data_IF_434696237683
#
_entry.id   IF_434696237683
#
_cell.length_a   1.000
_cell.length_b   1.000
_cell.length_c   1.000
_cell.angle_alpha   90.00
_cell.angle_beta   90.00
_cell.angle_gamma   90.00
#
_symmetry.space_group_name_H-M   'P 1'
#
loop_
_entity.id
_entity.type
_entity.pdbx_description
1 polymer ?
#
# COMPACT_ATOMS: atom_id res chain seq x y z
N UNK A 1 -16.51 24.94 2.34
CA UNK A 1 -15.12 24.67 3.52
C UNK A 1 -14.08 25.11 2.54
N UNK A 2 -12.62 25.79 3.08
CA UNK A 2 -11.69 26.39 2.77
C UNK A 2 -10.47 25.00 1.73
N UNK A 3 -10.67 23.92 2.81
CA UNK A 3 -9.74 22.51 2.24
C UNK A 3 -10.79 21.26 3.30
N UNK A 4 -10.69 20.10 2.39
CA UNK A 4 -10.79 19.02 2.69
C UNK A 4 -9.72 17.54 3.04
N UNK A 5 -9.77 17.06 3.79
CA UNK A 5 -8.78 16.41 4.14
C UNK A 5 -9.49 15.06 4.20
N UNK A 6 -9.58 14.41 3.03
CA UNK A 6 -10.53 12.84 2.90
C UNK A 6 -10.13 11.89 3.64
N UNK A 7 -10.53 11.70 4.68
CA UNK A 7 -9.98 9.96 5.55
C UNK A 7 -10.48 8.95 5.11
N UNK A 8 -10.93 8.63 3.25
CA UNK A 8 -10.81 7.57 3.21
C UNK A 8 -9.57 6.39 2.88
N UNK A 9 -9.74 5.42 3.12
CA UNK A 9 -9.00 4.64 2.21
C UNK A 9 -9.63 4.24 0.86
N UNK A 10 -8.89 2.64 0.49
CA UNK A 10 -9.34 1.47 -0.44
C UNK A 10 -11.16 1.34 -0.37
N UNK A 11 -11.86 1.40 0.83
CA UNK A 11 -13.32 1.65 1.10
C UNK A 11 -13.95 2.60 -0.01
N UNK A 12 -13.11 3.40 -0.72
CA UNK A 12 -13.70 4.63 -1.24
C UNK A 12 -14.57 4.49 -2.43
N UNK A 13 -16.04 5.25 -1.98
CA UNK A 13 -17.04 4.67 -3.33
C UNK A 13 -16.85 5.36 -4.42
N UNK A 14 -17.63 5.20 -5.01
CA UNK A 14 -18.06 6.29 -6.47
C UNK A 14 -18.68 7.42 -5.83
N UNK A 15 -19.40 7.62 -5.19
CA UNK A 15 -20.16 8.54 -4.58
C UNK A 15 -19.53 9.42 -4.17
N UNK A 16 -18.43 8.58 -3.09
CA UNK A 16 -17.31 9.71 -2.57
C UNK A 16 -16.62 10.51 -3.57
N UNK A 17 -16.33 9.81 -4.37
CA UNK A 17 -15.20 10.37 -5.58
C UNK A 17 -15.34 11.26 -6.52
N UNK A 18 -17.29 11.07 -6.65
CA UNK A 18 -17.83 12.01 -7.23
C UNK A 18 -17.90 13.57 -6.67
N UNK A 19 -18.29 13.14 -5.09
CA UNK A 19 -18.30 14.48 -4.16
C UNK A 19 -17.38 15.30 -4.34
N UNK A 20 -16.02 14.50 -4.01
CA UNK A 20 -14.93 15.27 -4.14
C UNK A 20 -14.01 15.76 -5.22
N UNK A 21 -14.01 15.27 -6.66
CA UNK A 21 -14.21 15.18 -8.34
C UNK A 21 -15.22 17.22 -8.22
N UNK A 22 -16.37 16.99 -7.50
CA UNK A 22 -17.11 18.04 -8.02
C UNK A 22 -16.89 19.62 -6.85
N UNK A 23 -16.37 19.08 -5.68
CA UNK A 23 -15.92 20.26 -4.69
C UNK A 23 -14.15 20.47 -5.07
N UNK A 24 -14.07 20.00 -5.94
CA UNK A 24 -12.04 20.06 -6.10
C UNK A 24 -12.43 21.16 -7.36
N UNK A 25 -13.41 21.31 -8.55
CA UNK A 25 -14.05 21.83 -9.47
C UNK A 25 -14.94 23.24 -9.13
N UNK A 26 -15.30 23.15 -7.97
CA UNK A 26 -15.73 24.12 -7.30
C UNK A 26 -14.30 25.05 -6.70
N UNK A 27 -12.84 25.17 -6.43
CA UNK A 27 -11.80 25.42 -5.95
C UNK A 27 -11.56 25.09 -4.36
N UNK A 28 -12.56 24.04 -3.85
CA UNK A 28 -12.29 23.18 -2.63
C UNK A 28 -10.30 22.72 -2.63
N UNK A 29 -9.81 23.43 -1.47
CA UNK A 29 -8.55 22.59 -1.65
C UNK A 29 -8.78 21.34 -1.21
N UNK A 30 -7.91 19.74 -1.78
CA UNK A 30 -8.11 19.14 -0.95
C UNK A 30 -6.89 17.94 -0.69
N UNK A 31 -6.65 17.54 0.27
CA UNK A 31 -5.21 16.90 0.74
C UNK A 31 -5.86 15.45 1.19
N UNK A 32 -5.67 14.59 0.12
CA UNK A 32 -5.16 13.93 -0.82
C UNK A 32 -6.13 14.61 -2.22
N UNK A 33 -5.42 14.66 -2.98
CA UNK A 33 -6.71 15.02 -4.23
C UNK A 33 -7.34 13.65 -4.76
N UNK A 34 -8.08 14.21 -5.57
CA UNK A 34 -9.21 13.04 -5.64
C UNK A 34 -8.16 12.17 -6.66
N UNK A 35 -7.29 12.60 -8.11
CA UNK A 35 -6.66 11.80 -9.05
C UNK A 35 -5.76 11.26 -8.06
N UNK A 36 -5.11 11.59 -7.15
CA UNK A 36 -4.07 11.03 -6.42
C UNK A 36 -4.96 9.94 -5.50
N UNK A 37 -6.02 9.72 -4.87
CA UNK A 37 -6.64 8.76 -3.80
C UNK A 37 -6.94 7.31 -4.93
N UNK A 38 -7.25 7.86 -6.34
CA UNK A 38 -7.42 7.08 -7.42
C UNK A 38 -6.13 5.94 -7.41
N UNK A 39 -4.88 7.13 -7.85
CA UNK A 39 -4.15 6.18 -8.21
C UNK A 39 -3.25 5.17 -7.31
N UNK A 40 -3.72 5.53 -6.06
CA UNK A 40 -2.92 4.42 -4.63
C UNK A 40 -4.36 3.30 -4.43
N UNK A 41 -5.56 3.82 -4.76
CA UNK A 41 -6.67 2.83 -4.39
C UNK A 41 -6.36 1.56 -5.54
N UNK A 42 -6.08 1.65 -6.87
CA UNK A 42 -6.01 0.74 -7.77
C UNK A 42 -4.73 -0.28 -7.13
N UNK A 43 -4.58 -1.15 -6.66
CA UNK A 43 -3.24 -1.46 -6.47
C UNK A 43 -2.54 -1.81 -7.51
N UNK A 44 -2.70 -2.73 -8.98
CA UNK A 44 -2.37 -2.89 -9.85
C UNK A 44 -1.65 -1.78 -10.26
N UNK A 45 -2.53 -0.12 -10.52
CA UNK A 45 -2.36 0.99 -11.44
C UNK A 45 -0.86 1.48 -10.66
N UNK A 46 -1.18 1.49 -9.09
CA UNK A 46 -0.03 2.42 -8.26
C UNK A 46 1.55 1.14 -8.56
N UNK A 47 1.42 -0.46 -9.03
CA UNK A 47 2.72 -0.50 -9.52
C UNK A 47 2.72 -0.53 -11.01
N UNK A 48 1.87 -0.40 -11.79
CA UNK A 48 2.09 0.02 -13.08
C UNK A 48 3.22 1.93 -12.92
N UNK A 49 2.66 3.13 -12.38
CA UNK A 49 3.29 3.54 -12.15
C UNK A 49 4.68 3.75 -11.59
N UNK A 50 5.13 2.80 -10.75
CA UNK A 50 6.22 2.96 -9.85
C UNK A 50 7.09 1.86 -10.55
N UNK A 51 6.62 0.94 -11.81
CA UNK A 51 7.36 -0.10 -12.48
C UNK A 51 8.19 0.97 -13.41
N UNK A 52 7.21 1.80 -14.22
CA UNK A 52 7.44 2.70 -15.28
C UNK A 52 8.56 4.03 -14.64
N UNK A 53 8.76 3.89 -13.58
CA UNK A 53 9.61 4.96 -12.86
C UNK A 53 10.86 4.24 -12.10
N UNK A 54 10.70 2.88 -12.44
CA UNK A 54 12.06 2.02 -12.19
C UNK A 54 12.27 2.37 -10.69
N UNK A 55 10.89 2.13 -9.81
CA UNK A 55 10.97 2.40 -8.69
C UNK A 55 10.81 1.00 -7.93
N UNK A 56 11.84 0.39 -7.02
CA UNK A 56 11.57 -1.15 -6.67
C UNK A 56 10.66 -1.48 -6.14
N UNK A 57 9.65 -2.91 -6.65
CA UNK A 57 8.78 -3.26 -5.93
C UNK A 57 8.62 -4.55 -6.48
N UNK A 58 7.81 -5.49 -5.82
CA UNK A 58 7.19 -6.99 -5.79
C UNK A 58 7.39 -7.29 -7.10
N UNK A 59 8.01 -7.91 -8.04
CA UNK A 59 7.15 -8.75 -9.52
C UNK A 59 5.87 -8.82 -9.09
N UNK A 60 4.99 -8.39 -10.14
CA UNK A 60 3.67 -7.96 -10.23
C UNK A 60 2.82 -8.32 -11.65
N UNK A 61 2.26 -9.52 -11.47
CA UNK A 61 1.25 -9.70 -12.44
C UNK A 61 -0.53 -9.93 -12.14
N UNK A 62 -0.90 -9.52 -12.86
CA UNK A 62 -2.62 -9.54 -13.26
C UNK A 62 -2.90 -10.63 -13.89
N UNK A 63 -4.37 -11.69 -13.42
CA UNK A 63 -4.27 -12.61 -13.83
C UNK A 63 -5.29 -12.54 -13.89
N UNK A 64 -6.02 -13.45 -14.94
CA UNK A 64 -7.27 -13.68 -14.90
C UNK A 64 -7.95 -14.76 -15.50
N UNK A 65 -9.13 -15.63 -14.93
CA UNK A 65 -9.38 -16.76 -15.16
C UNK A 65 -9.58 -17.53 -16.77
N UNK A 66 -9.57 -18.31 -16.58
CA UNK A 66 -8.65 -19.23 -16.72
C UNK A 66 -6.92 -18.85 -16.38
N UNK A 67 -6.05 -19.51 -15.36
CA UNK A 67 -4.73 -19.19 -14.90
C UNK A 67 -4.13 -20.08 -15.01
N UNK A 68 -3.07 -19.90 -16.23
CA UNK A 68 -1.78 -21.01 -15.96
C UNK A 68 -1.35 -21.06 -15.52
N UNK A 69 -1.06 -22.12 -14.55
CA UNK A 69 -0.31 -22.40 -12.86
C UNK A 69 1.00 -22.61 -13.64
N UNK A 70 1.50 -23.31 -14.76
CA UNK A 70 3.01 -23.53 -15.24
C UNK A 70 3.82 -21.92 -15.79
N UNK A 71 2.77 -21.03 -16.33
CA UNK A 71 2.82 -19.45 -16.97
C UNK A 71 3.16 -18.80 -15.44
N UNK A 72 2.45 -18.93 -14.54
CA UNK A 72 2.48 -18.47 -13.12
C UNK A 72 4.17 -18.39 -12.55
N UNK A 73 4.54 -19.96 -12.91
CA UNK A 73 5.46 -20.17 -11.65
C UNK A 73 6.66 -20.21 -12.80
N UNK A 74 7.24 -20.32 -13.85
CA UNK A 74 8.34 -19.62 -14.76
C UNK A 74 8.12 -18.13 -14.70
N UNK A 75 7.33 -17.29 -14.61
CA UNK A 75 7.69 -15.94 -14.63
C UNK A 75 7.41 -15.35 -13.00
N UNK A 76 6.86 -15.93 -11.95
CA UNK A 76 7.12 -14.95 -10.47
C UNK A 76 7.79 -16.36 -9.64
N UNK A 77 7.75 -17.31 -10.09
CA UNK A 77 7.72 -18.55 -8.81
C UNK A 77 6.92 -18.53 -7.60
N UNK A 78 7.69 -19.73 -6.43
CA UNK A 78 6.63 -20.05 -5.75
C UNK A 78 7.18 -19.75 -4.38
N UNK A 79 7.39 -19.54 -3.10
CA UNK A 79 6.26 -18.43 -2.52
C UNK A 79 5.74 -17.83 -3.74
N UNK A 80 4.09 -17.34 -3.46
CA UNK A 80 3.39 -16.24 -4.48
C UNK A 80 2.26 -15.99 -3.37
N UNK A 81 2.65 -14.36 -3.43
CA UNK A 81 1.09 -14.08 -2.58
C UNK A 81 0.12 -13.35 -3.47
N UNK A 82 -0.85 -14.07 -3.33
CA UNK A 82 -1.98 -13.87 -4.00
C UNK A 82 -3.08 -12.77 -3.74
N UNK A 83 -3.33 -11.82 -4.21
CA UNK A 83 -4.22 -10.23 -3.98
C UNK A 83 -5.63 -10.63 -4.45
N UNK A 84 -6.28 -9.90 -4.18
CA UNK A 84 -7.88 -9.82 -4.46
C UNK A 84 -7.44 -7.94 -4.98
N UNK A 85 -8.16 -8.07 -6.11
CA UNK A 85 -8.34 -6.03 -6.51
C UNK A 85 -9.34 -5.36 -5.63
N UNK A 86 -10.31 -5.91 -4.46
CA UNK A 86 -10.41 -5.34 -4.19
C UNK A 86 -10.63 -5.96 -2.57
N UNK A 87 -9.91 -5.21 -1.59
CA UNK A 87 -10.03 -5.14 0.17
C UNK A 87 -8.58 -4.67 0.62
N UNK A 88 -9.29 -4.61 2.03
CA UNK A 88 -8.91 -3.86 2.87
C UNK A 88 -7.76 -4.47 3.85
N UNK A 89 -6.72 -4.31 4.99
CA UNK A 89 -6.39 -4.88 5.48
C UNK A 89 -5.96 -5.83 5.72
N UNK A 90 -5.23 -6.20 4.79
CA UNK A 90 -5.07 -7.39 4.60
C UNK A 90 -6.08 -8.74 4.55
N UNK A 91 -7.45 -8.35 4.25
CA UNK A 91 -8.63 -9.09 3.47
C UNK A 91 -8.27 -9.48 2.11
N UNK A 92 -8.33 -10.75 1.52
CA UNK A 92 -8.25 -10.83 0.71
C UNK A 92 -6.61 -11.28 0.00
N UNK A 93 -5.67 -10.93 1.05
CA UNK A 93 -4.33 -11.39 0.82
C UNK A 93 -4.05 -12.66 1.46
N UNK A 94 -3.63 -13.76 0.42
CA UNK A 94 -3.12 -15.45 0.51
C UNK A 94 -1.57 -15.33 0.33
N UNK A 95 -1.41 -16.06 0.98
CA UNK A 95 0.54 -17.16 0.43
C UNK A 95 0.05 -18.48 -0.40
N UNK A 96 0.35 -18.42 -1.32
CA UNK A 96 0.27 -20.24 -1.60
C UNK A 96 1.98 -20.51 -1.81
N UNK A 97 2.44 -21.43 -0.83
CA UNK A 97 3.72 -21.69 -0.67
C UNK A 97 4.49 -22.49 -2.16
N UNK A 98 3.30 -23.23 -2.61
CA UNK A 98 4.02 -24.24 -3.95
C UNK A 98 2.66 -23.70 -4.59
N UNK A 99 3.14 -24.52 -6.05
CA UNK A 99 2.03 -24.63 -6.95
C UNK A 99 0.90 -24.94 -6.79
N UNK A 100 0.84 -26.26 -6.71
CA UNK A 100 -0.67 -27.31 -5.77
C UNK A 100 -1.32 -26.39 -5.03
N UNK A 101 -0.77 -25.43 -3.60
CA UNK A 101 -1.44 -24.77 -3.21
C UNK A 101 -2.22 -23.14 -3.81
N UNK A 102 -1.59 -23.14 -4.89
CA UNK A 102 -1.83 -21.98 -5.75
C UNK A 102 -3.40 -22.47 -6.54
N UNK A 103 -3.15 -23.75 -7.10
CA UNK A 103 -4.12 -24.12 -7.49
C UNK A 103 -5.64 -24.59 -6.64
N UNK A 104 -5.05 -25.22 -5.54
CA UNK A 104 -6.19 -25.26 -5.56
C UNK A 104 -6.99 -23.70 -4.45
N UNK A 105 -6.43 -22.62 -4.17
CA UNK A 105 -6.91 -21.63 -3.82
C UNK A 105 -7.59 -20.83 -5.38
N UNK A 106 -6.80 -21.57 -6.53
CA UNK A 106 -8.15 -20.94 -7.70
C UNK A 106 -8.83 -21.38 -7.80
N UNK A 107 -9.15 -23.21 -7.92
CA UNK A 107 -10.06 -23.58 -7.74
C UNK A 107 -11.14 -23.50 -6.46
N UNK A 108 -10.98 -23.27 -5.63
CA UNK A 108 -11.37 -22.42 -4.37
C UNK A 108 -12.33 -21.28 -5.06
N UNK A 109 -11.30 -20.40 -5.69
CA UNK A 109 -12.23 -18.99 -5.69
C UNK A 109 -13.24 -18.92 -7.32
N UNK A 110 -12.95 -19.86 -8.00
CA UNK A 110 -14.04 -20.38 -9.05
C UNK A 110 -15.06 -20.49 -8.69
N UNK A 111 -15.18 -21.36 -7.93
CA UNK A 111 -16.36 -21.72 -7.06
C UNK A 111 -17.51 -20.72 -6.39
N UNK A 112 -17.07 -19.49 -6.70
CA UNK A 112 -17.52 -18.45 -6.29
C UNK A 112 -17.87 -17.21 -7.36
N UNK A 113 -16.93 -17.50 -7.85
CA UNK A 113 -16.69 -16.52 -9.14
C UNK A 113 -15.92 -17.38 -10.54
N UNK A 114 -16.63 -17.69 -11.24
CA UNK A 114 -15.81 -17.71 -12.40
C UNK A 114 -14.98 -16.89 -12.96
N UNK A 115 -15.38 -15.71 -13.29
CA UNK A 115 -15.00 -13.86 -13.90
C UNK A 115 -14.48 -13.24 -13.01
N UNK A 116 -12.98 -13.95 -12.08
CA UNK A 116 -12.56 -12.88 -10.83
C UNK A 116 -10.82 -12.38 -11.68
N UNK A 117 -10.80 -11.76 -11.34
CA UNK A 117 -9.21 -10.96 -11.54
C UNK A 117 -8.64 -10.85 -9.82
N UNK A 118 -6.92 -11.80 -10.22
CA UNK A 118 -6.14 -11.02 -8.74
C UNK A 118 -5.63 -10.88 -9.59
N UNK A 119 -4.76 -10.23 -8.86
CA UNK A 119 -2.69 -9.43 -8.65
C UNK A 119 -2.08 -10.99 -8.11
N UNK A 120 -1.15 -11.21 -8.67
CA UNK A 120 -0.05 -12.71 -8.04
C UNK A 120 1.36 -11.43 -7.88
N UNK A 121 1.90 -11.21 -6.69
CA UNK A 121 3.19 -10.82 -6.55
C UNK A 121 4.06 -11.82 -5.52
N UNK A 122 5.53 -11.99 -6.09
CA UNK A 122 6.90 -12.08 -5.86
C UNK A 122 6.45 -11.99 -4.04
N UNK A 123 6.71 -13.21 -3.46
CA UNK A 123 6.96 -12.86 -2.02
C UNK A 123 8.27 -12.61 -1.79
N UNK A 124 8.38 -11.84 -1.21
CA UNK A 124 9.78 -11.35 -0.97
C UNK A 124 9.95 -12.16 0.74
N UNK A 125 11.02 -12.73 0.42
CA UNK A 125 11.45 -13.84 1.62
C UNK A 125 12.02 -12.98 2.56
N UNK A 126 12.83 -12.23 2.97
CA UNK A 126 13.18 -11.26 3.99
C UNK A 126 12.21 -10.84 4.63
N UNK A 127 10.95 -10.19 4.16
CA UNK A 127 9.74 -9.59 5.10
C UNK A 127 8.98 -10.79 5.07
N UNK A 128 8.88 -11.43 5.80
CA UNK A 128 8.05 -12.36 6.17
C UNK A 128 7.80 -12.03 7.71
N UNK A 129 6.78 -11.86 7.78
CA UNK A 129 5.95 -11.27 9.18
C UNK A 129 6.58 -9.87 9.51
N UNK A 130 7.33 -9.21 8.58
CA UNK A 130 8.16 -7.87 8.69
C UNK A 130 7.84 -6.89 7.67
N UNK A 131 7.75 -5.93 8.07
CA UNK A 131 7.80 -4.54 7.25
C UNK A 131 7.69 -3.16 7.81
N UNK A 132 8.27 -2.19 7.30
CA UNK A 132 8.56 -0.36 7.15
C UNK A 132 6.92 -0.29 7.17
N UNK A 133 6.82 0.88 8.13
CA UNK A 133 5.52 1.63 7.56
C UNK A 133 6.24 3.18 7.70
N UNK A 134 6.44 4.09 6.61
CA UNK A 134 6.79 5.17 6.42
C UNK A 134 5.74 6.36 6.18
N UNK A 135 5.68 7.17 6.81
CA UNK A 135 4.56 8.56 6.70
C UNK A 135 5.50 9.65 6.00
N UNK A 136 4.69 10.05 5.12
CA UNK A 136 5.32 11.39 4.12
C UNK A 136 3.84 12.06 4.19
N UNK A 137 4.41 13.39 4.56
CA UNK A 137 3.37 14.72 4.90
C UNK A 137 4.46 15.91 3.90
N UNK A 138 3.35 16.13 2.68
CA UNK A 138 3.94 17.42 2.07
C UNK A 138 5.32 17.60 1.67
N UNK A 139 5.89 16.31 1.08
CA UNK A 139 7.01 16.08 0.64
C UNK A 139 8.13 16.00 1.28
N UNK A 140 7.90 15.72 2.92
CA UNK A 140 8.93 15.26 3.91
C UNK A 140 8.59 13.93 4.79
N UNK A 141 9.07 12.92 5.15
CA UNK A 141 8.88 12.02 5.84
C UNK A 141 9.28 12.41 7.61
N UNK A 142 8.02 12.04 7.81
CA UNK A 142 7.72 12.20 9.30
C UNK A 142 7.95 11.64 9.81
N UNK A 143 8.29 10.56 9.99
CA UNK A 143 8.43 9.31 10.90
C UNK A 143 8.66 8.09 9.70
N UNK A 144 9.40 6.81 10.62
CA UNK A 144 9.31 5.50 10.19
C UNK A 144 8.99 4.94 11.60
N UNK A 145 8.15 3.61 11.34
CA UNK A 145 8.38 2.44 11.92
C UNK A 145 8.63 0.92 11.44
N UNK A 146 8.96 0.15 12.13
CA UNK A 146 8.87 -1.42 11.68
C UNK A 146 7.60 -1.86 12.54
N UNK A 147 6.75 -2.60 11.69
CA UNK A 147 5.86 -3.49 12.07
C UNK A 147 6.73 -5.21 12.05
N UNK A 148 6.09 -5.84 13.13
CA UNK A 148 6.26 -7.64 13.21
C UNK A 148 5.19 -8.04 13.35
N UNK A 149 4.38 -8.86 12.47
CA UNK A 149 3.93 -10.09 13.18
C UNK A 149 4.43 -10.61 14.33
N UNK A 150 3.43 -11.02 15.38
CA UNK A 150 3.18 -11.75 16.56
C UNK A 150 3.09 -13.50 16.59
N UNK A 151 2.60 -13.76 15.51
CA UNK A 151 1.38 -14.83 15.52
C UNK A 151 2.38 -15.71 14.45
N UNK A 152 3.32 -15.21 13.87
CA UNK A 152 3.87 -15.74 12.85
C UNK A 152 2.83 -16.01 10.82
N UNK A 153 2.06 -14.96 11.32
CA UNK A 153 1.32 -14.49 9.95
C UNK A 153 2.45 -14.10 9.38
N UNK A 154 2.79 -14.39 7.64
CA UNK A 154 3.77 -14.23 6.89
C UNK A 154 3.33 -11.85 6.71
N UNK A 155 1.95 -11.62 7.19
CA UNK A 155 1.61 -10.35 7.13
C UNK A 155 2.21 -9.56 8.42
N UNK A 156 2.67 -8.06 8.17
CA UNK A 156 3.45 -7.27 9.33
C UNK A 156 1.65 -6.79 9.77
N UNK A 157 1.13 -6.78 10.57
CA UNK A 157 -0.09 -6.02 10.65
C UNK A 157 -0.37 -5.38 12.35
N UNK A 158 -0.15 -4.45 12.41
CA UNK A 158 -0.38 -4.26 14.06
C UNK A 158 -1.87 -4.10 14.23
N UNK A 159 -2.76 -3.86 13.62
CA UNK A 159 -3.88 -3.99 13.55
C UNK A 159 -4.54 -5.67 14.30
N UNK A 160 -3.40 -6.25 13.66
CA UNK A 160 -3.74 -7.60 14.17
C UNK A 160 -2.80 -8.38 15.27
N UNK A 161 -2.61 -7.48 16.15
CA UNK A 161 -2.06 -7.47 17.19
C UNK A 161 -0.18 -7.71 17.22
N UNK A 162 0.18 -7.15 16.01
CA UNK A 162 1.25 -6.95 15.73
C UNK A 162 2.18 -6.01 16.46
N UNK A 163 3.62 -6.06 16.68
CA UNK A 163 4.05 -5.14 17.25
C UNK A 163 4.57 -3.90 16.39
N UNK A 164 5.24 -2.82 16.72
CA UNK A 164 5.77 -1.89 16.36
C UNK A 164 7.23 -1.29 16.71
N UNK A 165 8.18 -0.55 16.61
CA UNK A 165 9.23 -0.26 17.51
C UNK A 165 9.30 1.03 15.99
N UNK A 166 10.21 2.15 16.50
CA UNK A 166 10.77 3.63 15.89
C UNK A 166 12.30 3.03 14.93
N UNK A 167 12.20 3.31 13.63
CA UNK A 167 13.50 3.13 13.42
C UNK A 167 14.27 4.33 12.31
N UNK A 168 15.16 4.04 12.73
CA UNK A 168 16.09 5.41 11.65
C UNK A 168 15.91 5.23 9.99
N UNK A 169 15.72 6.56 9.48
CA UNK A 169 15.83 6.30 8.49
C UNK A 169 17.32 6.18 7.27
N UNK A 170 17.20 5.20 6.76
CA UNK A 170 18.38 5.71 5.82
C UNK A 170 17.71 6.45 4.17
N UNK A 171 19.32 6.26 3.50
CA UNK A 171 19.01 7.56 2.41
C UNK A 171 17.64 6.81 1.20
N UNK A 172 18.09 5.43 1.54
CA UNK A 172 17.28 4.30 0.23
C UNK A 172 15.73 4.50 0.90
N UNK A 173 15.61 4.48 2.07
CA UNK A 173 13.83 4.26 2.94
C UNK A 173 13.46 5.99 2.82
N UNK A 174 14.69 6.80 2.62
CA UNK A 174 13.95 8.28 2.72
C UNK A 174 13.17 8.33 0.89
N UNK A 175 13.92 8.07 0.47
CA UNK A 175 14.29 8.28 -1.21
C UNK A 175 13.04 6.93 -2.20
N UNK A 176 12.87 6.19 -1.66
CA UNK A 176 11.39 5.60 -2.06
C UNK A 176 10.34 6.07 -1.22
N UNK A 177 10.30 6.67 -0.18
CA UNK A 177 9.18 6.93 0.57
C UNK A 177 8.60 8.31 -0.06
N UNK A 178 9.65 9.23 -1.07
CA UNK A 178 9.43 10.66 -1.18
C UNK A 178 9.37 10.43 -2.65
N UNK A 179 9.95 9.56 -3.45
CA UNK A 179 9.43 9.34 -4.98
C UNK A 179 8.40 8.81 -5.18
N UNK A 180 7.84 7.58 -4.79
CA UNK A 180 6.72 7.18 -4.38
C UNK A 180 5.34 8.02 -4.05
N UNK A 181 5.46 8.73 -3.05
CA UNK A 181 4.47 9.78 -2.98
C UNK A 181 4.40 10.59 -3.89
N UNK A 182 5.49 11.21 -4.27
CA UNK A 182 5.51 12.23 -5.93
C UNK A 182 4.90 11.74 -6.93
N UNK A 183 5.17 10.26 -7.44
CA UNK A 183 4.79 9.60 -8.48
C UNK A 183 3.11 9.71 -8.43
N UNK A 184 2.54 9.56 -7.13
CA UNK A 184 1.13 9.06 -6.68
C UNK A 184 1.06 10.43 -6.88
N UNK A 185 0.92 11.65 -6.24
CA UNK A 185 0.65 12.83 -6.41
C UNK A 185 0.37 12.81 -4.86
N UNK A 186 0.72 12.39 -3.94
CA UNK A 186 0.23 12.58 -2.44
C UNK A 186 1.14 13.50 -1.73
N UNK A 187 0.12 14.31 -1.01
CA UNK A 187 0.54 15.11 -0.21
C UNK A 187 0.90 14.72 0.79
N UNK A 188 -0.32 13.60 1.23
CA UNK A 188 -0.28 12.77 2.63
C UNK A 188 -0.21 11.17 2.04
N UNK A 189 1.15 10.77 2.79
CA UNK A 189 1.36 9.48 2.15
C UNK A 189 1.79 8.17 3.22
N UNK A 190 1.28 6.98 3.29
CA UNK A 190 1.71 5.88 4.27
C UNK A 190 2.36 5.37 3.37
N UNK A 191 3.51 4.60 3.04
CA UNK A 191 4.15 3.87 2.16
C UNK A 191 5.19 2.99 2.96
N UNK A 192 4.66 1.87 2.74
CA UNK A 192 4.84 0.22 3.41
C UNK A 192 6.18 -0.14 1.97
N UNK A 193 7.18 -0.09 3.10
CA UNK A 193 8.36 -0.77 2.65
C UNK A 193 8.30 -2.83 3.01
N UNK A 194 8.92 -3.41 1.81
CA UNK A 194 9.61 -4.84 2.09
C UNK A 194 11.21 -4.72 2.36
N UNK A 195 11.68 -5.34 3.18
CA UNK A 195 13.09 -5.79 3.22
C UNK A 195 13.50 -6.84 1.64
N UNK A 196 14.69 -6.38 1.69
CA UNK A 196 14.80 -7.35 0.28
C UNK A 196 16.32 -7.44 -0.41
N UNK A 197 17.12 -8.22 0.12
CA UNK A 197 18.43 -8.13 0.28
C UNK A 197 19.28 -7.60 0.93
N UNK A 198 19.80 -6.33 0.17
CA UNK A 198 20.78 -5.14 0.87
C UNK A 198 20.15 -4.18 0.36
N UNK A 199 18.35 -4.35 0.29
CA UNK A 199 18.16 -3.23 0.41
C UNK A 199 16.40 -3.00 0.18
N UNK A 200 15.13 -2.70 -0.59
CA UNK A 200 13.71 -2.52 0.07
C UNK A 200 13.05 -2.45 -1.40
N UNK A 201 12.21 -2.76 -1.22
CA UNK A 201 10.93 -2.59 -2.45
C UNK A 201 9.52 -2.24 -1.93
N UNK A 202 8.80 -1.44 -2.54
CA UNK A 202 7.42 -0.90 -1.84
C UNK A 202 6.38 -2.02 -2.48
N UNK A 203 5.63 -2.24 -0.77
CA UNK A 203 4.51 -3.20 -1.09
C UNK A 203 3.10 -2.25 -1.32
N UNK A 204 3.37 -1.53 -0.56
CA UNK A 204 1.84 -0.61 -1.23
C UNK A 204 2.08 0.55 -0.65
N UNK A 205 1.60 2.16 -1.14
CA UNK A 205 0.87 3.37 -0.97
C UNK A 205 -0.19 3.17 -0.78
N UNK A 206 -0.19 3.99 0.54
CA UNK A 206 -1.76 4.45 1.28
C UNK A 206 -2.29 5.83 1.42
N UNK A 207 -3.46 6.41 0.57
CA UNK A 207 -3.73 8.09 0.44
C UNK A 207 -4.34 8.43 2.00
N UNK A 208 -4.91 7.67 3.08
CA UNK A 208 -4.94 7.91 4.31
C UNK A 208 -4.52 6.64 5.68
N UNK A 209 -3.39 7.03 5.09
CA UNK A 209 -2.26 6.24 6.29
C UNK A 209 -3.56 6.23 7.67
N UNK A 210 -3.26 5.09 8.51
CA UNK A 210 -3.62 5.37 10.01
C UNK A 210 -2.62 5.46 10.54
N UNK A 211 -2.62 6.26 11.00
CA UNK A 211 -1.01 7.08 11.99
C UNK A 211 -1.11 6.64 13.58
N UNK A 212 -1.90 6.16 14.20
CA UNK A 212 -2.13 5.91 15.53
C UNK A 212 -1.19 5.14 16.19
N UNK A 213 -0.75 4.31 15.40
CA UNK A 213 0.52 3.36 15.66
C UNK A 213 2.08 3.75 15.61
N UNK A 214 1.83 4.55 14.94
CA UNK A 214 3.24 5.65 14.62
C UNK A 214 3.17 6.53 15.92
N UNK A 215 1.91 7.23 16.17
CA UNK A 215 2.09 7.96 17.46
C UNK A 215 2.23 7.28 18.45
N UNK A 216 1.60 6.05 18.99
CA UNK A 216 1.84 5.22 20.22
C UNK A 216 3.58 5.29 20.44
N UNK A 217 3.85 4.34 19.17
CA UNK A 217 5.21 3.93 18.57
C UNK A 217 6.79 4.74 19.12
N UNK A 218 6.56 5.65 18.52
CA UNK A 218 7.46 6.96 18.22
C UNK A 218 7.60 8.57 18.53
N UNK A 219 6.33 8.31 19.22
CA UNK A 219 6.01 10.00 19.99
C UNK A 219 5.76 10.95 18.85
N UNK A 220 5.72 10.06 17.44
CA UNK A 220 5.99 11.56 16.39
C UNK A 220 4.22 11.88 16.61
N UNK A 221 4.17 13.18 16.50
CA UNK A 221 3.04 13.65 16.28
C UNK A 221 2.45 14.27 15.21
N UNK A 222 2.10 13.26 14.61
CA UNK A 222 1.84 12.58 12.84
C UNK A 222 0.67 13.88 12.52
N UNK A 223 -0.86 13.85 13.48
CA UNK A 223 -1.57 14.84 13.61
C UNK A 223 -1.28 16.14 13.05
N UNK A 224 -0.34 16.54 14.13
CA UNK A 224 0.04 18.12 14.21
C UNK A 224 0.91 18.43 13.09
N UNK A 225 1.34 17.48 12.65
CA UNK A 225 2.00 17.88 10.93
C UNK A 225 1.34 17.91 10.32
N UNK A 226 0.33 16.91 9.56
CA UNK A 226 -0.54 17.11 8.48
C UNK A 226 -1.18 18.48 9.20
N UNK A 227 -1.95 18.95 9.90
CA UNK A 227 -2.68 20.43 10.45
C UNK A 227 -1.65 21.70 10.16
N UNK A 228 -0.03 21.67 10.26
CA UNK A 228 0.49 22.49 10.36
C UNK A 228 1.10 22.39 8.58
N UNK A 229 1.05 21.13 7.72
CA UNK A 229 1.10 21.36 6.45
C UNK A 229 0.46 21.82 5.87
N UNK A 230 -0.99 21.83 6.31
CA UNK A 230 -2.53 22.53 5.50
C UNK A 230 -2.21 23.82 5.70
N UNK A 231 -2.24 24.52 7.15
CA UNK A 231 -2.11 25.66 7.21
C UNK A 231 -1.22 26.31 6.28
N UNK A 232 0.19 25.94 6.49
CA UNK A 232 1.44 26.58 5.59
C UNK A 232 0.67 26.56 3.75
N UNK A 233 -0.15 25.47 2.84
CA UNK A 233 -0.46 25.09 2.10
C UNK A 233 -1.85 26.35 1.55
N UNK A 234 -2.69 26.75 2.84
CA UNK A 234 -4.16 27.60 2.58
C UNK A 234 -3.12 29.00 2.77
N UNK A 235 -2.42 29.83 3.02
CA UNK A 235 -1.48 30.72 3.09
C UNK A 235 -0.70 31.03 1.34
#
# INVERSE_FOLDING_TARGET
>A
PDFVIPRVGSATTYYQKAVFRHLERMGVLFINGSDAIDNVKDKLYTMQILSQNNVPHPKTMLVKNPIDSDYVQRNIGFPIVVKSLSGTHGKGVYLAENKRNFEQLVEMMEQFNERFNIILQEFVKDSHGKDLRIIVVGGKVIGAMKRESTDGDFRANVTRGGGAKPVELDEQMEYLALESTKLLGLDIGGVDLLYDNDGYKICEVNSSPGFNGMEKYTEIRVAEQIVTYVKNKLN
#
